data_IF_515648919987
#
_entry.id   IF_515648919987
#
_cell.length_a   1.000
_cell.length_b   1.000
_cell.length_c   1.000
_cell.angle_alpha   90.00
_cell.angle_beta   90.00
_cell.angle_gamma   90.00
#
_symmetry.space_group_name_H-M   'P 1'
#
loop_
_entity.id
_entity.type
_entity.pdbx_description
1 polymer ?
#
# COMPACT_ATOMS: atom_id res chain seq x y z
N UNK A 1 -14.33 -20.34 10.10
CA UNK A 1 -13.79 -18.86 9.29
C UNK A 1 -14.27 -18.08 10.50
N UNK A 2 -15.01 -17.99 12.21
CA UNK A 2 -14.69 -17.14 12.95
C UNK A 2 -13.50 -17.66 13.71
N UNK A 3 -12.76 -18.78 13.78
CA UNK A 3 -11.40 -18.40 14.82
C UNK A 3 -10.11 -17.77 13.71
N UNK A 4 -10.10 -17.87 12.80
CA UNK A 4 -9.31 -17.14 11.39
C UNK A 4 -9.31 -15.73 11.57
N UNK A 5 -11.12 -15.34 11.54
CA UNK A 5 -11.63 -14.11 12.42
C UNK A 5 -10.88 -12.77 13.21
N UNK A 6 -10.59 -13.74 14.16
CA UNK A 6 -9.98 -13.67 15.45
C UNK A 6 -8.65 -12.79 15.40
N UNK A 7 -7.66 -13.79 14.33
CA UNK A 7 -6.65 -13.60 14.31
C UNK A 7 -6.14 -12.29 13.21
N UNK A 8 -7.68 -11.27 12.80
CA UNK A 8 -7.37 -10.37 11.85
C UNK A 8 -7.17 -8.89 13.09
N UNK A 9 -7.88 -9.05 13.87
CA UNK A 9 -7.92 -7.90 15.02
C UNK A 9 -7.06 -7.64 15.95
N UNK A 10 -5.62 -8.36 16.30
CA UNK A 10 -4.65 -7.88 16.93
C UNK A 10 -3.74 -7.61 15.96
N UNK A 11 -4.05 -8.08 14.52
CA UNK A 11 -2.72 -7.66 12.98
C UNK A 11 -3.13 -6.27 12.90
N UNK A 12 -4.36 -6.24 12.96
CA UNK A 12 -5.25 -4.64 12.30
C UNK A 12 -4.49 -3.62 13.73
N UNK A 13 -4.95 -4.20 15.03
CA UNK A 13 -4.60 -3.21 15.51
C UNK A 13 -2.69 -2.72 15.88
N UNK A 14 -2.49 -4.25 16.28
CA UNK A 14 -0.98 -3.91 15.96
C UNK A 14 -0.21 -3.05 14.84
N UNK A 15 -0.90 -3.09 13.78
CA UNK A 15 -0.03 -2.62 12.26
C UNK A 15 -0.39 -1.45 12.88
N UNK A 16 -1.45 -0.47 13.19
CA UNK A 16 -1.90 0.62 12.99
C UNK A 16 -1.08 1.45 14.17
N UNK A 17 -0.80 0.71 15.10
CA UNK A 17 -0.04 1.43 16.60
C UNK A 17 1.49 0.88 16.01
N UNK A 18 2.17 0.37 14.82
CA UNK A 18 3.71 0.02 14.14
C UNK A 18 3.16 1.12 13.22
N UNK A 19 3.01 1.37 12.83
CA UNK A 19 2.61 2.44 11.39
C UNK A 19 2.78 4.00 12.14
N UNK A 20 2.19 4.42 12.98
CA UNK A 20 2.36 5.50 13.68
C UNK A 20 3.78 5.71 14.86
N UNK A 21 4.88 4.46 14.91
CA UNK A 21 5.61 4.42 15.33
C UNK A 21 7.08 3.97 14.04
N UNK A 22 6.49 3.40 13.64
CA UNK A 22 7.99 2.56 12.47
C UNK A 22 7.99 3.89 11.19
N UNK A 23 7.15 3.67 10.87
CA UNK A 23 6.34 4.76 9.85
C UNK A 23 6.11 3.43 8.67
N UNK A 24 4.97 4.03 7.78
CA UNK A 24 4.02 3.51 7.09
C UNK A 24 4.75 2.83 5.69
N UNK A 25 6.04 3.49 5.32
CA UNK A 25 6.56 2.50 4.34
C UNK A 25 7.63 1.29 4.90
N UNK A 26 7.86 1.51 6.36
CA UNK A 26 8.79 0.54 7.00
C UNK A 26 7.72 -0.88 7.43
N UNK A 27 6.50 -0.42 7.81
CA UNK A 27 5.73 -1.25 8.72
C UNK A 27 5.20 -2.56 7.44
N UNK A 28 4.49 -1.48 6.52
CA UNK A 28 4.24 -1.96 4.76
C UNK A 28 5.31 -3.08 4.11
N UNK A 29 6.45 -2.86 4.14
CA UNK A 29 7.64 -3.51 3.63
C UNK A 29 7.72 -4.74 4.22
N UNK A 30 7.80 -4.22 5.73
CA UNK A 30 7.74 -5.80 7.20
C UNK A 30 7.02 -6.71 7.08
N UNK A 31 5.95 -6.30 6.78
CA UNK A 31 4.45 -7.32 6.18
C UNK A 31 4.59 -7.88 5.10
N UNK A 32 4.73 -6.95 4.41
CA UNK A 32 5.14 -8.06 3.16
C UNK A 32 6.30 -8.77 2.81
N UNK A 33 7.44 -8.90 3.37
CA UNK A 33 8.62 -9.33 3.73
C UNK A 33 8.55 -10.72 4.51
N UNK A 34 7.79 -10.23 5.70
CA UNK A 34 7.86 -11.12 7.03
C UNK A 34 6.77 -12.42 6.54
N UNK A 35 5.16 -12.00 6.08
CA UNK A 35 3.79 -12.85 5.11
C UNK A 35 4.98 -13.48 3.95
N UNK A 36 5.61 -13.34 3.30
CA UNK A 36 6.10 -13.82 2.32
C UNK A 36 7.02 -14.81 2.60
N UNK A 37 7.65 -14.57 3.76
CA UNK A 37 8.71 -15.80 4.32
C UNK A 37 7.81 -17.03 5.20
N UNK A 38 6.78 -16.51 5.76
CA UNK A 38 5.92 -17.33 6.02
C UNK A 38 5.48 -18.25 5.04
N UNK A 39 4.79 -17.62 4.45
CA UNK A 39 4.28 -17.87 3.35
C UNK A 39 5.07 -19.19 2.32
N UNK A 40 6.22 -18.88 2.26
CA UNK A 40 7.11 -19.58 0.81
C UNK A 40 7.56 -20.84 2.64
N UNK A 41 7.23 -20.83 4.11
CA UNK A 41 7.74 -22.23 4.52
C UNK A 41 6.40 -22.68 4.76
N UNK A 42 5.72 -22.46 5.14
CA UNK A 42 3.86 -23.21 5.02
C UNK A 42 4.11 -24.11 3.74
N UNK A 43 4.27 -23.25 2.42
CA UNK A 43 4.50 -23.96 1.18
C UNK A 43 5.16 -24.88 1.14
N UNK A 44 6.41 -24.98 1.24
CA UNK A 44 7.06 -26.09 1.15
C UNK A 44 6.70 -26.75 2.43
N UNK A 45 6.03 -26.66 3.54
CA UNK A 45 6.39 -28.26 4.48
C UNK A 45 4.46 -28.32 4.84
N UNK A 46 3.77 -27.98 3.53
CA UNK A 46 2.33 -28.33 3.54
C UNK A 46 1.90 -29.19 3.86
N UNK A 47 2.27 -30.40 3.36
CA UNK A 47 2.27 -31.80 3.60
C UNK A 47 2.38 -32.13 5.47
N UNK A 48 3.08 -31.83 5.59
CA UNK A 48 3.81 -32.34 7.09
C UNK A 48 2.49 -31.22 7.91
N UNK A 49 2.44 -30.18 7.53
CA UNK A 49 1.41 -29.41 8.78
C UNK A 49 -0.11 -29.48 8.22
N UNK A 50 -0.01 -30.62 6.79
CA UNK A 50 -1.52 -31.06 6.85
C UNK A 50 -1.88 -32.63 7.82
N UNK A 51 -0.71 -32.80 8.15
CA UNK A 51 -0.89 -34.28 9.08
C UNK A 51 -1.28 -33.42 10.43
N UNK A 52 -0.11 -31.94 11.14
CA UNK A 52 -1.27 -31.45 12.39
C UNK A 52 -2.01 -30.47 12.57
N UNK A 53 -3.48 -30.82 12.07
CA UNK A 53 -4.03 -30.13 11.54
C UNK A 53 -4.00 -28.54 12.95
N UNK A 54 -3.61 -28.88 14.10
CA UNK A 54 -3.50 -27.36 15.14
C UNK A 54 -3.14 -26.26 14.79
N UNK A 55 -1.38 -27.17 14.27
CA UNK A 55 -0.66 -26.15 14.16
C UNK A 55 -0.58 -25.38 12.80
N UNK A 56 -1.13 -26.30 11.73
CA UNK A 56 -1.41 -25.12 10.23
C UNK A 56 -2.54 -24.03 10.74
N UNK A 57 -3.22 -23.84 11.21
CA UNK A 57 -4.90 -23.18 11.83
C UNK A 57 -3.65 -22.15 12.77
N UNK A 58 -2.68 -22.39 13.80
CA UNK A 58 -2.34 -21.39 14.35
C UNK A 58 -0.96 -20.44 13.53
N UNK A 59 -0.43 -21.58 12.86
CA UNK A 59 0.63 -20.82 11.96
C UNK A 59 -0.38 -19.99 10.42
N UNK A 60 -1.50 -20.75 10.09
CA UNK A 60 -2.15 -19.62 8.86
C UNK A 60 -2.81 -18.79 9.71
N UNK A 61 -3.26 -18.73 10.90
CA UNK A 61 -3.88 -17.33 11.91
C UNK A 61 -2.24 -16.35 11.98
N UNK A 62 -0.86 -16.89 11.95
CA UNK A 62 0.11 -15.95 12.28
C UNK A 62 0.02 -15.33 10.86
N UNK A 63 0.32 -15.92 10.02
CA UNK A 63 0.12 -15.54 8.59
C UNK A 63 -0.58 -14.63 8.06
N UNK A 64 -2.14 -14.77 8.05
CA UNK A 64 -3.33 -13.90 8.13
C UNK A 64 -2.92 -12.56 9.10
N UNK A 65 -2.60 -12.57 10.38
CA UNK A 65 -2.34 -11.61 11.01
C UNK A 65 -1.14 -10.62 10.51
N UNK A 66 0.02 -11.03 9.60
CA UNK A 66 1.30 -10.18 9.22
C UNK A 66 0.74 -9.72 8.04
N UNK A 67 -0.44 -9.87 6.99
CA UNK A 67 -0.44 -9.67 5.91
C UNK A 67 -2.07 -8.59 6.08
N UNK A 68 -2.72 -8.20 7.66
CA UNK A 68 -3.62 -7.22 8.07
C UNK A 68 -2.37 -6.13 8.59
N UNK A 69 -1.64 -6.96 9.37
CA UNK A 69 -0.34 -5.73 10.39
C UNK A 69 0.52 -5.05 8.87
N UNK A 70 0.62 -5.54 7.58
CA UNK A 70 1.18 -4.60 6.46
C UNK A 70 0.37 -4.39 5.63
N UNK A 71 0.18 -4.86 4.46
CA UNK A 71 -0.70 -4.16 3.06
C UNK A 71 -2.00 -4.45 3.61
N UNK A 72 -2.86 -5.04 4.33
CA UNK A 72 -3.94 -4.88 5.03
C UNK A 72 -3.91 -3.49 4.77
N UNK A 73 -3.91 -2.83 6.21
CA UNK A 73 -3.88 -1.50 6.91
C UNK A 73 -3.41 -0.61 5.85
N UNK A 74 -1.95 -0.59 5.72
CA UNK A 74 -0.83 0.47 4.85
C UNK A 74 -1.33 0.75 3.57
N UNK A 75 -2.29 0.42 3.09
CA UNK A 75 -2.40 0.14 1.54
C UNK A 75 -2.87 1.26 1.45
N UNK A 76 -4.22 1.35 2.32
CA UNK A 76 -5.26 2.26 1.70
C UNK A 76 -4.75 3.86 2.60
N UNK A 77 -3.96 3.90 3.69
CA UNK A 77 -3.52 4.68 4.40
C UNK A 77 -2.51 5.01 3.54
N UNK A 78 -1.54 4.83 2.65
CA UNK A 78 -0.82 4.92 1.55
C UNK A 78 -1.53 6.23 0.94
N UNK A 79 -2.32 5.26 0.26
CA UNK A 79 -2.81 5.79 -1.26
C UNK A 79 -3.61 7.28 -0.50
N UNK A 80 -4.20 7.03 0.58
CA UNK A 80 -4.87 8.15 0.91
C UNK A 80 -3.89 9.60 1.26
N UNK A 81 -2.90 8.78 1.51
CA UNK A 81 -1.42 10.23 1.68
C UNK A 81 -1.33 10.64 0.54
N UNK A 82 -0.55 9.71 -0.34
CA UNK A 82 0.27 10.28 -1.93
C UNK A 82 -0.48 11.58 -2.55
N UNK A 83 -1.81 11.53 -2.43
CA UNK A 83 -2.96 12.57 -3.02
C UNK A 83 -3.17 13.51 -2.33
N UNK A 84 -3.12 14.70 -2.81
CA UNK A 84 -3.88 15.95 -2.21
C UNK A 84 -5.43 15.64 -1.87
N UNK A 85 -6.09 16.52 -1.46
CA UNK A 85 -7.38 16.52 -0.74
C UNK A 85 -8.63 16.59 -1.91
N UNK A 86 -7.86 17.67 -2.98
CA UNK A 86 -9.03 18.22 -4.36
C UNK A 86 -9.13 17.02 -4.69
N UNK A 87 -7.99 15.84 -5.48
CA UNK A 87 -8.11 14.84 -5.96
C UNK A 87 -8.03 13.08 -5.36
N UNK A 88 -7.93 13.52 -4.34
CA UNK A 88 -7.80 12.64 -3.24
C UNK A 88 -9.10 11.00 -3.54
N UNK A 89 -10.40 11.39 -3.90
CA UNK A 89 -11.08 10.77 -3.96
C UNK A 89 -11.07 10.00 -5.61
N UNK A 90 -10.66 10.72 -6.40
CA UNK A 90 -11.15 10.15 -8.14
C UNK A 90 -9.36 9.20 -7.66
N UNK A 91 -8.67 9.67 -7.50
CA UNK A 91 -7.07 9.08 -7.42
C UNK A 91 -7.24 7.65 -6.67
N UNK A 92 -7.63 7.49 -5.75
CA UNK A 92 -8.01 6.49 -4.94
C UNK A 92 -9.06 5.77 -5.33
N UNK A 93 -9.99 6.06 -5.92
CA UNK A 93 -10.56 5.38 -6.97
C UNK A 93 -10.12 4.73 -7.77
N UNK A 94 -9.52 4.77 -8.70
CA UNK A 94 -8.71 4.63 -9.36
C UNK A 94 -7.79 3.36 -8.50
N UNK A 95 -7.42 4.10 -8.14
CA UNK A 95 -5.91 2.74 -7.32
C UNK A 95 -6.80 1.54 -6.69
N UNK A 96 -7.62 2.04 -6.39
CA UNK A 96 -9.04 0.81 -5.48
C UNK A 96 -9.26 -0.07 -6.69
N UNK A 97 -9.30 0.47 -7.94
CA UNK A 97 -10.16 -0.15 -9.20
C UNK A 97 -9.03 -0.97 -9.75
N UNK A 98 -7.94 -0.38 -9.82
CA UNK A 98 -6.67 -1.22 -10.10
C UNK A 98 -6.35 -2.50 -9.32
N UNK A 99 -6.47 -2.46 -7.67
CA UNK A 99 -6.29 -3.63 -6.88
C UNK A 99 -7.35 -4.41 -6.73
N UNK A 100 -8.62 -4.07 -7.13
CA UNK A 100 -9.97 -4.83 -7.40
C UNK A 100 -9.90 -5.74 -8.49
N UNK A 101 -9.29 -4.87 -9.65
CA UNK A 101 -8.81 -6.11 -11.33
C UNK A 101 -7.77 -6.69 -10.63
N UNK A 102 -7.07 -6.41 -10.33
CA UNK A 102 -5.62 -7.72 -10.13
C UNK A 102 -6.13 -8.78 -8.82
N UNK A 103 -6.96 -8.61 -7.76
CA UNK A 103 -7.69 -9.56 -7.35
C UNK A 103 -8.60 -10.29 -8.06
N UNK A 104 -9.04 -9.89 -9.20
CA UNK A 104 -9.90 -10.93 -10.16
C UNK A 104 -9.45 -11.68 -10.73
N UNK A 105 -8.43 -10.84 -11.67
CA UNK A 105 -7.30 -11.86 -12.16
C UNK A 105 -6.68 -12.58 -11.62
N UNK A 106 -6.18 -12.62 -10.25
CA UNK A 106 -5.65 -13.28 -9.46
C UNK A 106 -6.26 -14.76 -9.31
N UNK A 107 -7.59 -14.38 -8.93
CA UNK A 107 -8.44 -15.33 -8.69
C UNK A 107 -8.72 -16.24 -9.32
N UNK A 108 -9.35 -15.48 -10.47
CA UNK A 108 -9.39 -16.40 -11.79
C UNK A 108 -7.96 -17.27 -12.26
N UNK A 109 -7.03 -16.72 -12.30
CA UNK A 109 -5.99 -17.38 -12.45
C UNK A 109 -5.40 -18.32 -11.14
N UNK A 110 -5.79 -18.77 -10.05
CA UNK A 110 -5.61 -19.56 -9.34
C UNK A 110 -6.21 -20.92 -9.73
N UNK A 111 -7.28 -21.18 -10.07
CA UNK A 111 -7.67 -22.68 -10.26
C UNK A 111 -6.82 -23.30 -11.60
N UNK A 112 -6.42 -22.38 -13.18
CA UNK A 112 -5.76 -22.99 -13.82
C UNK A 112 -4.17 -23.45 -13.87
N UNK A 113 -3.70 -22.47 -12.98
CA UNK A 113 -2.45 -22.72 -11.83
C UNK A 113 -2.52 -24.05 -10.96
N UNK A 114 -3.35 -24.07 -10.45
CA UNK A 114 -3.61 -25.42 -9.10
C UNK A 114 -3.38 -26.71 -10.25
N UNK A 115 -4.06 -26.71 -11.21
CA UNK A 115 -4.13 -27.44 -12.49
C UNK A 115 -2.88 -28.46 -13.17
N UNK A 116 -2.27 -26.94 -13.38
CA UNK A 116 -1.02 -26.92 -14.12
C UNK A 116 0.27 -27.81 -13.62
N UNK A 117 0.11 -26.91 -12.35
CA UNK A 117 1.13 -27.06 -11.00
C UNK A 117 1.15 -28.27 -10.44
N UNK A 118 -0.09 -28.68 -10.41
CA UNK A 118 -0.34 -29.91 -9.59
C UNK A 118 -0.49 -31.32 -9.94
N UNK A 119 0.42 -31.44 -11.38
CA UNK A 119 0.58 -32.49 -12.25
C UNK A 119 -0.24 -33.97 -11.61
N UNK A 120 -1.87 -33.56 -11.44
CA UNK A 120 -2.88 -34.99 -11.05
C UNK A 120 -2.89 -34.90 -9.35
N UNK A 121 -2.18 -34.20 -8.31
CA UNK A 121 -2.26 -34.08 -7.16
C UNK A 121 -2.37 -32.48 -6.63
N UNK A 122 -3.93 -32.64 -6.26
CA UNK A 122 -4.13 -31.33 -5.80
C UNK A 122 -3.41 -30.42 -4.62
N UNK A 123 -2.90 -31.48 -3.71
CA UNK A 123 -1.99 -30.97 -2.59
C UNK A 123 -0.93 -29.77 -2.95
N UNK A 124 0.11 -30.74 -3.58
CA UNK A 124 0.99 -30.59 -4.07
C UNK A 124 1.38 -29.23 -5.03
N UNK A 125 -0.21 -29.10 -6.13
CA UNK A 125 -0.84 -27.92 -7.01
C UNK A 125 -1.10 -26.71 -5.90
N UNK A 126 -1.79 -26.70 -4.71
CA UNK A 126 -2.11 -25.18 -4.17
C UNK A 126 -0.71 -25.59 -3.04
N UNK A 127 0.73 -26.02 -2.85
CA UNK A 127 1.74 -25.70 -2.07
C UNK A 127 2.48 -24.78 -3.45
N UNK A 128 2.74 -25.50 -4.24
CA UNK A 128 3.15 -24.61 -4.93
C UNK A 128 2.89 -23.31 -5.45
N UNK A 129 1.26 -23.28 -5.94
CA UNK A 129 0.90 -21.83 -6.04
C UNK A 129 1.11 -20.93 -4.61
N UNK A 130 0.90 -21.73 -3.49
CA UNK A 130 1.24 -20.50 -2.61
C UNK A 130 2.50 -20.53 -2.62
N UNK A 131 3.33 -21.40 -2.66
CA UNK A 131 4.83 -20.36 -3.21
C UNK A 131 4.99 -19.00 -3.40
N UNK A 132 4.31 -19.63 -5.01
CA UNK A 132 4.46 -18.88 -6.16
C UNK A 132 3.65 -17.17 -5.54
N UNK A 133 2.31 -17.37 -5.08
CA UNK A 133 2.08 -15.73 -4.44
C UNK A 133 2.61 -14.91 -3.28
N UNK A 134 3.37 -16.39 -2.37
CA UNK A 134 4.63 -15.74 -1.59
C UNK A 134 5.92 -15.15 -1.96
N UNK A 135 6.51 -15.47 -2.99
CA UNK A 135 6.92 -15.10 -4.32
C UNK A 135 6.72 -13.68 -4.42
N UNK A 136 5.27 -13.82 -5.16
CA UNK A 136 4.65 -11.93 -5.52
C UNK A 136 4.43 -11.47 -4.46
N UNK A 137 4.30 -11.68 -3.01
CA UNK A 137 3.89 -11.15 -2.19
C UNK A 137 6.06 -10.54 -1.42
N UNK A 138 6.86 -10.98 -1.92
CA UNK A 138 7.98 -10.31 -1.96
C UNK A 138 8.62 -9.81 -2.69
N UNK A 139 8.15 -10.02 -4.24
CA UNK A 139 8.59 -8.98 -5.06
C UNK A 139 7.40 -7.94 -4.61
N UNK A 140 6.49 -7.91 -4.21
CA UNK A 140 5.45 -6.64 -3.57
C UNK A 140 6.79 -6.05 -2.65
N UNK A 141 6.99 -6.46 -1.60
CA UNK A 141 7.47 -5.81 -0.68
C UNK A 141 9.14 -4.96 -1.41
N UNK A 142 10.05 -5.62 -2.27
CA UNK A 142 11.28 -5.04 -3.28
C UNK A 142 10.71 -3.82 -4.03
N UNK A 143 9.10 -3.72 -4.25
CA UNK A 143 8.76 -2.89 -5.27
C UNK A 143 8.20 -1.58 -4.22
N UNK A 144 7.59 -1.95 -2.78
CA UNK A 144 6.88 -0.92 -1.73
C UNK A 144 8.07 -0.46 -1.24
N UNK A 145 9.48 -1.24 -1.05
CA UNK A 145 10.54 -0.60 -0.54
C UNK A 145 11.25 0.91 -1.62
N UNK A 146 11.28 0.25 -2.80
CA UNK A 146 12.09 0.96 -3.69
C UNK A 146 10.52 2.29 -4.58
N UNK A 147 9.60 1.80 -4.77
CA UNK A 147 8.44 2.56 -5.32
C UNK A 147 7.74 3.70 -4.32
N UNK A 148 7.89 3.57 -3.19
CA UNK A 148 7.01 4.18 -2.78
C UNK A 148 8.10 5.11 -1.61
N UNK A 149 8.02 6.55 -1.88
CA UNK A 149 8.53 7.60 -0.75
C UNK A 149 8.11 7.06 0.31
N UNK A 150 9.09 7.91 1.73
CA UNK A 150 8.65 7.63 2.76
C UNK A 150 7.54 9.14 3.35
N UNK A 151 6.41 8.91 3.15
CA UNK A 151 5.52 9.65 3.65
C UNK A 151 5.44 9.92 4.78
N UNK A 152 5.91 9.40 5.78
CA UNK A 152 5.72 9.68 7.34
C UNK A 152 5.85 11.02 8.01
N UNK A 153 6.52 11.85 7.28
CA UNK A 153 7.04 13.19 7.87
C UNK A 153 6.41 14.17 7.03
N UNK A 154 5.33 13.91 5.93
CA UNK A 154 5.49 15.33 5.38
C UNK A 154 3.21 15.62 6.23
N UNK A 155 3.28 16.45 6.53
CA UNK A 155 2.06 16.96 6.64
C UNK A 155 0.95 17.18 5.47
N UNK A 156 -0.03 16.57 5.43
CA UNK A 156 -1.20 16.58 3.79
C UNK A 156 -1.57 18.22 3.91
N UNK A 157 -1.11 19.41 4.84
CA UNK A 157 -1.38 20.65 4.47
C UNK A 157 0.01 20.93 3.51
N UNK A 158 1.08 20.93 3.92
CA UNK A 158 2.27 20.94 3.12
C UNK A 158 1.93 20.56 1.09
N UNK A 159 0.95 19.21 1.15
CA UNK A 159 0.84 18.74 0.13
C UNK A 159 -0.04 19.72 -0.73
N UNK A 160 -0.75 20.12 0.21
CA UNK A 160 -2.08 20.61 -0.32
C UNK A 160 -1.72 22.06 -0.65
N UNK A 161 -0.56 22.48 0.28
CA UNK A 161 -0.21 23.95 -0.44
C UNK A 161 0.55 23.90 -1.87
N UNK A 162 1.78 22.98 -1.74
CA UNK A 162 2.51 22.61 -3.14
C UNK A 162 1.67 22.44 -3.75
N UNK A 163 0.37 21.65 -4.41
CA UNK A 163 -0.31 21.69 -5.38
C UNK A 163 -1.18 23.00 -5.42
N UNK A 164 -1.29 23.61 -4.41
CA UNK A 164 -2.09 25.03 -5.08
C UNK A 164 -1.58 26.01 -6.05
N UNK A 165 0.25 25.95 -4.88
CA UNK A 165 1.40 26.72 -6.18
C UNK A 165 1.57 26.38 -7.13
N UNK A 166 1.42 24.93 -7.22
CA UNK A 166 1.72 23.87 -8.81
C UNK A 166 0.16 24.37 -9.75
N UNK A 167 -0.63 24.62 -9.31
CA UNK A 167 -1.82 24.88 -10.08
C UNK A 167 -1.77 26.48 -10.58
N UNK A 168 -1.12 27.56 -9.03
CA UNK A 168 -1.54 29.05 -9.64
C UNK A 168 0.02 29.12 -10.60
N UNK A 169 1.17 28.53 -10.87
CA UNK A 169 1.68 28.41 -11.77
C UNK A 169 1.63 27.79 -12.50
N UNK A 170 0.47 27.36 -13.31
CA UNK A 170 0.16 26.77 -14.34
C UNK A 170 -0.92 27.83 -14.85
N UNK A 171 -1.55 29.01 -14.53
CA UNK A 171 -2.41 29.91 -14.83
C UNK A 171 -3.78 29.07 -14.52
N UNK A 172 -4.07 27.91 -13.76
CA UNK A 172 -5.45 27.96 -12.90
C UNK A 172 -6.36 28.83 -11.98
N UNK A 173 -7.27 29.05 -11.94
CA UNK A 173 -8.22 29.86 -11.32
C UNK A 173 -8.28 29.42 -9.99
N UNK A 174 -7.46 29.33 -8.87
CA UNK A 174 -7.40 29.07 -7.71
C UNK A 174 -9.16 29.44 -7.01
N UNK A 175 -9.69 30.53 -7.52
CA UNK A 175 -11.03 30.68 -6.09
C UNK A 175 -11.97 29.60 -6.10
N UNK A 176 -12.00 28.67 -6.50
CA UNK A 176 -12.97 27.72 -5.85
C UNK A 176 -11.71 26.18 -5.45
N UNK A 177 -10.75 26.51 -4.91
CA UNK A 177 -10.12 25.26 -4.38
C UNK A 177 -10.34 25.20 -3.29
N UNK A 178 -10.76 24.15 -3.01
CA UNK A 178 -11.62 23.70 -1.62
C UNK A 178 -12.49 24.97 -0.91
N UNK A 179 -13.50 25.72 -1.87
CA UNK A 179 -13.59 26.70 -1.27
C UNK A 179 -14.15 26.97 0.31
N UNK A 180 -13.16 27.44 0.82
CA UNK A 180 -13.37 28.56 2.64
C UNK A 180 -12.21 29.61 2.55
N UNK A 181 -12.12 30.61 1.77
CA UNK A 181 -11.49 31.77 1.78
C UNK A 181 -10.45 32.31 0.72
N UNK A 182 -10.22 32.97 0.10
CA UNK A 182 -9.22 33.43 -0.58
C UNK A 182 -7.77 33.44 0.09
N UNK A 183 -6.65 33.45 -0.86
CA UNK A 183 -4.97 34.02 -0.61
C UNK A 183 -4.88 34.11 0.39
N UNK A 184 -4.80 33.57 1.73
CA UNK A 184 -3.94 34.12 2.61
C UNK A 184 -2.90 34.88 1.87
N UNK A 185 -2.84 36.06 2.59
CA UNK A 185 -1.19 37.38 2.90
C UNK A 185 -0.28 36.48 2.93
N UNK A 186 0.02 35.11 3.28
CA UNK A 186 1.22 34.91 3.48
C UNK A 186 1.78 33.66 2.58
N UNK A 187 0.46 33.06 2.08
CA UNK A 187 0.53 32.58 0.50
C UNK A 187 1.24 33.29 -0.74
N UNK A 188 0.39 34.81 -0.17
CA UNK A 188 0.81 35.55 -1.60
C UNK A 188 2.86 35.95 -1.50
N UNK A 189 3.10 36.36 -0.64
CA UNK A 189 4.29 36.60 -0.11
C UNK A 189 5.09 35.51 -0.87
N UNK A 190 4.68 34.26 -0.56
CA UNK A 190 5.64 33.03 -1.31
C UNK A 190 5.66 33.05 -2.59
N UNK A 191 4.49 33.44 -3.16
CA UNK A 191 4.48 32.62 -4.82
C UNK A 191 5.45 34.34 -4.99
N UNK A 192 4.85 35.47 -4.78
CA UNK A 192 5.66 36.73 -4.80
C UNK A 192 7.41 36.63 -4.83
N UNK A 193 7.70 35.74 -3.78
CA UNK A 193 9.07 35.13 -3.61
C UNK A 193 9.59 34.30 -4.92
N UNK A 194 9.19 33.12 -4.93
CA UNK A 194 9.01 31.88 -5.99
C UNK A 194 8.66 32.81 -7.09
N UNK A 195 8.34 33.77 -7.43
CA UNK A 195 8.11 34.48 -9.29
C UNK A 195 9.02 35.19 -9.62
N UNK A 196 9.69 36.03 -8.40
CA UNK A 196 11.06 36.49 -8.55
C UNK A 196 12.12 36.13 -8.42
N UNK A 197 12.63 35.46 -8.44
CA UNK A 197 13.15 34.25 -8.43
C UNK A 197 13.36 33.19 -10.01
N UNK A 198 12.30 33.37 -10.41
CA UNK A 198 12.40 32.92 -11.90
C UNK A 198 12.61 34.01 -12.75
N UNK A 199 11.99 35.10 -12.60
CA UNK A 199 12.42 36.44 -13.46
C UNK A 199 14.09 36.81 -14.04
N UNK A 200 14.50 36.71 -12.27
CA UNK A 200 16.12 36.63 -12.43
C UNK A 200 16.82 35.67 -13.27
N UNK A 201 16.45 34.64 -13.11
CA UNK A 201 17.43 33.40 -13.67
C UNK A 201 16.78 33.61 -15.25
N UNK A 202 16.10 34.14 -15.75
CA UNK A 202 15.68 34.27 -17.41
C UNK A 202 16.20 35.87 -17.73
N UNK A 203 16.89 36.58 -17.15
CA UNK A 203 18.03 37.55 -17.39
C UNK A 203 19.57 37.22 -17.62
N UNK A 204 19.71 36.24 -17.06
CA UNK A 204 21.16 35.92 -16.84
C UNK A 204 21.43 35.27 -17.78
N UNK A 205 20.61 34.81 -19.34
CA UNK A 205 21.05 34.46 -20.47
C UNK A 205 20.77 35.09 -21.42
#
# INVERSE_FOLDING_TARGET
MLLLNVFYLPGSIGGALASDRIGRKRTMTLGFFAQGILGILMGVFYRDLLDIFPLFVVLYGIFMMMGEFGPGDMLGLVSAEIYPTAIRGTAYGWSAAIGKFGAFVGTSAFKPAIEAFGRGDAIQGQSRVFILASGLALLGSIFTWFLIPDYSKRNLHEEDEDFKNYLASHGYDLSNFGNGGGLDEETMEDVEKHSGAFEDEKKGF
#
